data_IF_272005510973
#
_entry.id   IF_272005510973
#
_cell.length_a   1.000
_cell.length_b   1.000
_cell.length_c   1.000
_cell.angle_alpha   90.00
_cell.angle_beta   90.00
_cell.angle_gamma   90.00
#
_symmetry.space_group_name_H-M   'P 1'
#
loop_
_entity.id
_entity.type
_entity.pdbx_description
1 polymer ?
#
# COMPACT_ATOMS: atom_id res chain seq x y z
N UNK A 1 -11.63 -15.50 -1.85
CA UNK A 1 -10.51 -14.67 -1.65
C UNK A 1 -10.45 -14.64 -3.24
N UNK A 2 -9.58 -13.14 -3.69
CA UNK A 2 -9.41 -13.25 -5.06
C UNK A 2 -7.57 -11.99 -5.33
N UNK A 3 -7.07 -12.50 -5.86
CA UNK A 3 -6.33 -11.59 -5.96
C UNK A 3 -6.39 -10.72 -7.56
N UNK A 4 -5.89 -9.38 -7.60
CA UNK A 4 -6.42 -8.37 -8.44
C UNK A 4 -4.93 -7.69 -9.38
N UNK A 5 -4.84 -7.69 -10.44
CA UNK A 5 -3.63 -6.71 -11.30
C UNK A 5 -4.19 -5.47 -12.06
N UNK A 6 -2.89 -4.90 -12.33
CA UNK A 6 -3.79 -3.37 -12.49
C UNK A 6 -2.85 -3.30 -13.71
N UNK A 7 -3.46 -2.52 -15.46
CA UNK A 7 -2.63 -1.82 -16.31
C UNK A 7 -3.16 -0.86 -16.65
N UNK A 8 -1.55 0.14 -16.96
CA UNK A 8 -1.09 1.57 -17.06
C UNK A 8 -1.48 2.41 -18.47
N UNK A 9 -1.64 3.66 -18.22
CA UNK A 9 -1.64 4.69 -19.17
C UNK A 9 -0.65 5.71 -18.98
N UNK A 10 -0.30 6.54 -20.25
CA UNK A 10 1.13 7.73 -20.37
C UNK A 10 0.99 8.91 -19.62
N UNK A 11 1.91 9.41 -18.46
CA UNK A 11 2.53 10.85 -18.84
C UNK A 11 2.82 11.09 -17.21
N UNK A 12 4.30 11.05 -16.67
CA UNK A 12 4.39 10.86 -15.24
C UNK A 12 3.44 10.01 -14.29
N UNK A 13 3.42 9.01 -15.18
CA UNK A 13 2.24 8.28 -15.01
C UNK A 13 1.70 7.24 -13.61
N UNK A 14 1.29 8.10 -13.18
CA UNK A 14 -0.02 6.86 -12.08
C UNK A 14 0.10 5.90 -12.98
N UNK A 15 0.44 4.70 -13.18
CA UNK A 15 0.01 3.23 -14.05
C UNK A 15 -0.96 2.91 -13.37
N UNK A 16 -1.17 3.05 -11.51
CA UNK A 16 -2.36 2.14 -10.90
C UNK A 16 -2.67 3.14 -10.10
N UNK A 17 -3.11 3.19 -9.31
CA UNK A 17 -3.98 3.67 -7.62
C UNK A 17 -4.80 2.96 -7.43
N UNK A 18 -5.18 2.72 -6.00
CA UNK A 18 -5.05 2.14 -5.13
C UNK A 18 -6.02 3.20 -3.53
N UNK A 19 -7.16 3.53 -3.51
CA UNK A 19 -7.43 4.32 -2.41
C UNK A 19 -7.53 3.51 -1.12
N UNK A 20 -7.24 3.71 -0.31
CA UNK A 20 -7.22 3.56 0.90
C UNK A 20 -7.89 3.71 1.72
N UNK A 21 -9.02 3.76 2.37
CA UNK A 21 -10.14 4.46 3.71
C UNK A 21 -11.23 3.31 4.31
N UNK A 22 -12.25 4.43 4.84
CA UNK A 22 -13.43 3.96 5.74
C UNK A 22 -14.51 4.10 4.52
N UNK A 23 -14.63 4.90 3.18
CA UNK A 23 -15.91 4.59 2.61
C UNK A 23 -15.97 3.90 1.62
N UNK A 24 -16.81 3.22 1.49
CA UNK A 24 -16.66 2.03 0.36
C UNK A 24 -17.58 2.30 -0.88
N UNK A 25 -18.16 4.37 -1.03
CA UNK A 25 -18.52 4.95 -2.08
C UNK A 25 -16.98 5.13 -2.98
N UNK A 26 -15.52 5.65 -1.92
CA UNK A 26 -15.02 6.50 -2.20
C UNK A 26 -13.21 5.67 -2.38
N UNK A 27 -13.04 4.39 -1.70
CA UNK A 27 -12.15 3.94 -1.62
C UNK A 27 -12.36 2.29 -2.59
N UNK A 28 -10.89 1.58 -2.79
CA UNK A 28 -11.00 0.77 -3.30
C UNK A 28 -10.24 -0.31 -2.19
N UNK A 29 -9.87 0.07 -1.04
CA UNK A 29 -9.45 -0.78 -0.11
C UNK A 29 -10.25 -0.24 1.39
N UNK A 30 -11.30 -0.98 1.38
CA UNK A 30 -12.19 -0.55 2.34
C UNK A 30 -11.82 -1.21 4.18
N UNK A 31 -11.37 0.02 4.95
CA UNK A 31 -10.83 -0.45 6.06
C UNK A 31 -12.18 -0.21 7.15
N UNK A 32 -12.74 -0.68 7.70
CA UNK A 32 -13.84 -0.51 8.47
C UNK A 32 -13.56 -0.22 10.03
N UNK A 33 -12.95 0.79 9.91
CA UNK A 33 -12.85 1.31 11.57
C UNK A 33 -12.84 2.68 11.51
N UNK A 34 -13.37 3.42 13.18
CA UNK A 34 -13.55 4.47 13.14
C UNK A 34 -12.01 5.73 13.55
N UNK A 35 -11.23 5.11 13.32
CA UNK A 35 -9.67 5.60 13.46
C UNK A 35 -9.18 5.87 11.94
N UNK A 36 -9.70 5.41 10.76
CA UNK A 36 -9.89 5.13 9.77
C UNK A 36 -10.61 6.84 9.00
N UNK A 37 -10.11 7.43 8.09
CA UNK A 37 -10.62 8.32 7.59
C UNK A 37 -11.00 7.86 6.16
N UNK A 38 -12.28 8.57 5.86
CA UNK A 38 -12.84 8.30 4.39
C UNK A 38 -11.92 7.88 3.25
N UNK A 39 -10.97 9.03 3.12
CA UNK A 39 -9.92 8.29 2.20
C UNK A 39 -8.95 8.78 3.00
N UNK A 40 -8.14 7.88 3.29
CA UNK A 40 -6.66 7.55 4.48
C UNK A 40 -5.74 7.88 3.93
N UNK A 41 -5.33 6.70 2.43
CA UNK A 41 -4.15 7.01 2.02
C UNK A 41 -4.55 6.68 0.44
N UNK A 42 -3.59 6.91 -0.36
CA UNK A 42 -3.18 6.06 -2.14
C UNK A 42 -1.78 5.72 -2.19
N UNK A 43 -2.21 4.51 -2.52
CA UNK A 43 -1.10 3.34 -3.17
C UNK A 43 -1.09 3.54 -4.76
N UNK A 44 -0.06 3.85 -4.83
CA UNK A 44 0.20 3.97 -6.33
C UNK A 44 1.38 3.60 -7.16
N UNK A 45 1.65 3.19 -8.04
CA UNK A 45 2.41 2.81 -9.12
C UNK A 45 3.11 4.01 -10.16
N UNK A 46 4.38 4.14 -10.44
CA UNK A 46 5.14 5.42 -10.95
C UNK A 46 5.81 4.61 -12.10
N UNK A 47 5.62 4.40 -13.54
CA UNK A 47 6.42 3.95 -14.35
C UNK A 47 8.15 4.93 -14.28
N UNK A 48 9.14 4.49 -14.37
CA UNK A 48 10.63 4.93 -13.96
C UNK A 48 11.46 4.37 -15.01
N UNK A 49 12.28 5.21 -15.65
CA UNK A 49 13.40 4.46 -16.14
C UNK A 49 14.62 4.29 -15.43
N UNK A 50 15.13 2.64 -15.50
CA UNK A 50 16.14 2.12 -15.10
C UNK A 50 16.70 1.62 -16.01
N UNK A 51 18.16 1.05 -15.73
CA UNK A 51 19.21 0.68 -16.10
C UNK A 51 19.20 -0.80 -16.72
N UNK A 52 17.95 -0.54 -17.74
CA UNK A 52 17.68 -2.09 -18.60
C UNK A 52 16.59 -1.81 -19.10
N UNK A 53 15.59 -0.52 -19.12
CA UNK A 53 14.24 -0.64 -19.09
C UNK A 53 13.66 0.19 -18.15
N UNK A 54 11.67 0.14 -18.39
CA UNK A 54 11.36 1.19 -17.56
C UNK A 54 10.55 -0.08 -16.65
N UNK A 55 10.82 0.47 -15.32
CA UNK A 55 9.80 -0.45 -14.38
C UNK A 55 8.94 0.31 -13.48
N UNK A 56 7.85 -0.16 -13.10
CA UNK A 56 6.92 0.44 -12.18
C UNK A 56 7.34 0.30 -10.43
N UNK A 57 7.39 0.88 -10.02
CA UNK A 57 7.44 1.46 -8.40
C UNK A 57 6.70 1.76 -7.47
N UNK A 58 6.45 1.60 -6.87
CA UNK A 58 5.18 1.75 -5.60
C UNK A 58 5.53 2.49 -4.84
N UNK A 59 4.49 3.39 -4.67
CA UNK A 59 4.64 4.30 -3.47
C UNK A 59 3.34 4.42 -2.81
N UNK A 60 3.54 5.24 -1.26
CA UNK A 60 2.41 5.52 -0.63
C UNK A 60 2.56 6.98 -0.32
N UNK A 61 0.87 7.29 -0.29
CA UNK A 61 0.82 9.05 0.25
C UNK A 61 -0.40 8.73 1.04
N UNK A 62 -0.14 9.67 2.25
CA UNK A 62 -1.36 9.52 3.36
C UNK A 62 -1.68 10.74 2.65
N UNK A 63 -3.56 10.65 2.96
CA UNK A 63 -4.43 11.70 2.55
C UNK A 63 -5.41 11.96 3.55
N UNK A 64 -5.29 14.07 3.30
CA UNK A 64 -6.40 14.37 4.74
C UNK A 64 -5.95 14.00 6.21
N UNK A 65 -4.51 14.45 6.48
CA UNK A 65 -3.96 13.59 7.80
C UNK A 65 -4.06 12.51 7.81
N UNK A 66 -4.48 11.30 7.11
CA UNK A 66 -4.08 9.85 7.38
C UNK A 66 -2.54 9.65 8.08
N UNK A 67 -2.91 8.82 9.30
CA UNK A 67 -0.97 8.66 9.97
C UNK A 67 -1.21 6.99 9.47
N UNK A 68 -0.30 6.95 8.98
CA UNK A 68 0.73 5.38 8.78
C UNK A 68 1.60 5.33 9.52
N UNK A 69 2.03 4.07 9.51
CA UNK A 69 3.18 3.18 10.12
C UNK A 69 3.88 2.39 8.73
N UNK A 70 5.05 3.05 8.97
CA UNK A 70 5.92 1.58 8.12
C UNK A 70 6.86 0.89 8.90
N UNK A 71 6.45 -0.48 9.29
CA UNK A 71 7.36 -1.04 9.68
C UNK A 71 8.09 -1.99 8.86
N UNK A 72 9.29 -2.61 9.33
CA UNK A 72 10.18 -3.52 8.95
C UNK A 72 9.64 -4.88 9.13
N UNK A 73 10.17 -5.76 8.19
CA UNK A 73 9.48 -6.84 8.15
C UNK A 73 9.40 -8.02 9.74
N UNK A 74 10.69 -7.58 10.29
CA UNK A 74 10.86 -8.20 11.35
C UNK A 74 10.49 -7.22 12.95
N UNK A 75 9.79 -6.19 12.77
CA UNK A 75 9.18 -5.52 14.17
C UNK A 75 8.03 -6.12 14.72
N UNK A 76 8.18 -6.30 15.57
CA UNK A 76 6.99 -6.78 16.63
C UNK A 76 5.79 -5.25 16.44
N UNK A 77 4.88 -5.59 15.69
CA UNK A 77 3.86 -4.81 16.22
C UNK A 77 3.52 -4.14 17.12
N UNK A 78 3.56 -4.91 18.12
CA UNK A 78 2.61 -4.39 19.56
C UNK A 78 4.20 -3.48 20.62
N UNK A 79 5.09 -3.65 20.08
CA UNK A 79 6.24 -2.39 20.29
C UNK A 79 6.10 -1.39 19.85
N UNK A 80 6.18 -1.20 18.46
CA UNK A 80 6.27 -0.31 17.87
C UNK A 80 4.83 0.77 17.17
N UNK A 81 3.45 0.35 17.74
CA UNK A 81 2.56 0.85 17.89
C UNK A 81 2.31 2.59 17.64
N UNK A 82 3.23 2.86 18.53
CA UNK A 82 3.04 4.34 19.14
C UNK A 82 4.00 5.73 18.20
N UNK A 83 4.23 5.15 16.91
CA UNK A 83 4.90 6.32 16.33
C UNK A 83 4.08 6.71 15.10
N UNK A 84 3.37 7.14 14.56
CA UNK A 84 2.48 7.35 13.85
C UNK A 84 3.13 8.70 13.11
N UNK A 85 3.31 8.36 11.61
CA UNK A 85 3.22 9.33 10.76
C UNK A 85 2.68 10.27 9.58
N UNK A 86 2.57 10.84 8.91
CA UNK A 86 2.10 11.40 7.91
C UNK A 86 3.05 10.90 6.71
N UNK A 87 2.74 10.24 5.90
CA UNK A 87 3.37 9.73 4.85
C UNK A 87 3.33 10.67 3.25
N UNK A 88 4.17 11.14 2.45
CA UNK A 88 4.12 11.80 1.12
C UNK A 88 4.90 11.35 0.32
N UNK A 89 4.25 10.13 -0.37
CA UNK A 89 5.07 9.93 -1.83
C UNK A 89 6.39 8.98 -1.23
N UNK A 90 6.15 8.54 -0.19
CA UNK A 90 6.96 7.10 0.63
C UNK A 90 7.17 6.09 -0.85
N UNK A 91 8.42 5.60 -1.09
CA UNK A 91 8.44 4.55 -1.83
C UNK A 91 7.99 3.19 -1.24
N UNK A 92 7.33 2.03 -1.83
CA UNK A 92 7.58 0.86 -0.97
C UNK A 92 8.05 -0.08 -1.45
N UNK A 93 8.48 -0.66 -0.51
CA UNK A 93 9.63 -2.22 -1.23
C UNK A 93 8.64 -3.43 -0.75
N UNK A 94 9.32 -4.77 -1.19
CA UNK A 94 8.88 -5.96 -0.74
C UNK A 94 9.24 -6.35 0.71
N UNK A 95 8.02 -7.38 1.32
CA UNK A 95 8.94 -6.86 2.66
C UNK A 95 8.11 -5.52 3.69
N UNK A 96 7.49 -4.48 3.54
CA UNK A 96 6.99 -3.37 4.04
C UNK A 96 6.18 -3.77 4.51
N UNK A 97 5.73 -3.36 5.53
CA UNK A 97 4.30 -3.84 6.17
C UNK A 97 3.68 -2.61 7.13
N UNK A 98 2.70 -2.02 6.19
CA UNK A 98 2.06 -0.61 6.54
C UNK A 98 1.22 -0.78 7.65
N UNK A 99 0.99 0.14 8.67
CA UNK A 99 -0.51 0.41 9.42
C UNK A 99 -1.08 1.25 9.51
N UNK A 100 -2.12 0.92 9.42
CA UNK A 100 -3.50 2.26 9.05
C UNK A 100 -4.60 1.40 9.92
N UNK A 101 -4.37 2.31 11.44
CA UNK A 101 -5.67 2.05 12.44
C UNK A 101 -5.24 0.47 12.95
N UNK A 102 -6.69 -0.32 12.94
CA UNK A 102 -5.95 -1.87 13.45
C UNK A 102 -5.72 -2.75 12.07
N UNK A 103 -5.60 -2.51 11.35
CA UNK A 103 -5.39 -3.28 10.20
C UNK A 103 -3.75 -2.78 9.79
N UNK A 104 -3.31 -3.82 9.55
CA UNK A 104 -1.66 -4.46 8.39
C UNK A 104 -2.05 -4.66 6.99
N UNK A 105 -1.48 -3.96 6.62
CA UNK A 105 -1.01 -4.26 4.83
C UNK A 105 0.37 -4.44 4.51
N UNK A 106 0.76 -6.32 4.05
CA UNK A 106 1.95 -6.61 3.54
C UNK A 106 1.97 -6.36 2.32
N UNK A 107 3.39 -6.09 1.95
CA UNK A 107 3.50 -5.55 0.57
C UNK A 107 4.58 -6.74 0.59
N UNK A 108 4.09 -7.13 -0.88
CA UNK A 108 4.99 -9.07 -1.55
C UNK A 108 5.31 -8.27 -2.84
N UNK A 109 6.65 -8.40 -3.42
CA UNK A 109 6.86 -8.61 -4.93
C UNK A 109 6.70 -9.56 -5.23
N UNK A 110 6.34 -10.08 -6.48
CA UNK A 110 5.84 -11.18 -7.29
C UNK A 110 7.21 -11.46 -8.28
N UNK A 111 7.43 -12.48 -8.30
CA UNK A 111 8.21 -12.62 -9.70
C UNK A 111 7.63 -13.39 -10.60
N UNK A 112 7.08 -12.75 -11.49
CA UNK A 112 6.47 -12.97 -12.72
C UNK A 112 6.88 -12.94 -14.07
N UNK A 113 7.47 -14.06 -14.58
CA UNK A 113 8.65 -13.23 -15.67
C UNK A 113 7.45 -13.02 -16.99
N UNK A 114 6.47 -13.20 -17.00
CA UNK A 114 5.68 -12.84 -17.69
C UNK A 114 4.33 -11.29 -18.02
N UNK A 115 4.92 -10.90 -16.32
CA UNK A 115 4.55 -9.69 -16.03
C UNK A 115 5.18 -8.47 -17.23
N UNK A 116 4.14 -7.91 -17.73
CA UNK A 116 4.62 -6.52 -18.70
C UNK A 116 4.99 -5.56 -17.67
N UNK A 117 6.05 -4.82 -18.52
CA UNK A 117 7.10 -3.47 -17.85
C UNK A 117 5.96 -1.97 -17.32
N UNK A 118 4.27 -2.63 -17.07
CA UNK A 118 3.90 -1.21 -17.30
C UNK A 118 2.65 -1.97 -15.87
N UNK A 119 2.84 -3.00 -15.81
CA UNK A 119 2.30 -3.45 -14.21
C UNK A 119 2.98 -3.63 -13.33
N UNK A 120 2.38 -3.83 -12.35
CA UNK A 120 3.17 -3.72 -11.13
C UNK A 120 3.81 -5.14 -10.43
N UNK A 121 5.21 -5.02 -10.11
CA UNK A 121 5.20 -6.61 -9.52
C UNK A 121 4.61 -6.52 -7.54
N UNK A 122 4.02 -6.12 -7.67
CA UNK A 122 3.22 -6.01 -5.81
C UNK A 122 2.35 -6.35 -5.96
N UNK A 123 1.77 -7.02 -4.89
CA UNK A 123 1.01 -8.13 -4.21
C UNK A 123 0.85 -7.03 -2.76
N UNK A 124 -0.42 -7.63 -2.65
CA UNK A 124 -0.55 -6.32 -1.01
C UNK A 124 -2.12 -7.17 -0.04
N UNK A 125 -1.25 -8.26 0.89
CA UNK A 125 -1.90 -8.27 2.09
C UNK A 125 -2.72 -7.65 2.88
N UNK A 126 -3.72 -7.95 3.42
CA UNK A 126 -4.39 -7.32 4.33
C UNK A 126 -4.62 -8.37 5.39
N UNK A 127 -4.60 -7.29 6.62
CA UNK A 127 -5.13 -8.08 8.14
C UNK A 127 -5.68 -7.46 8.77
N UNK A 128 -6.53 -8.10 9.51
CA UNK A 128 -7.06 -7.08 11.08
C UNK A 128 -6.44 -7.56 11.76
N UNK A 129 -5.45 -6.72 12.31
CA UNK A 129 -4.86 -7.02 13.96
C UNK A 129 -6.00 -7.28 15.06
N UNK A 130 -7.11 -6.99 15.02
CA UNK A 130 -7.93 -6.83 16.07
C UNK A 130 -8.23 -8.43 16.11
N UNK A 131 -8.66 -8.94 15.00
CA UNK A 131 -9.11 -10.48 14.85
C UNK A 131 -7.85 -11.67 15.03
N UNK A 132 -6.45 -11.30 14.67
CA UNK A 132 -5.42 -11.73 15.01
C UNK A 132 -5.15 -11.72 16.87
N UNK A 133 -6.18 -10.74 17.55
CA UNK A 133 -5.50 -10.74 18.80
C UNK A 133 -4.25 -10.00 18.71
N UNK A 134 -4.50 -9.39 18.08
CA UNK A 134 -2.67 -8.42 18.02
C UNK A 134 -2.39 -7.03 18.38
N UNK A 135 -3.97 -6.39 19.01
CA UNK A 135 -4.35 -5.17 19.74
C UNK A 135 -5.75 -5.67 19.85
#
# INVERSE_FOLDING_TARGET
>A
MGWFGLKGGQAETRTSTILVGSDPELTDLVLEDSQVLSIHAEIYGNLEDVAGGQMVRMYISSKNGGMIKILPPDADVRDEYYRWEVLQDVELRSGDRLIIGPFEIRVREVEDPDLSDEESPYEFELINLREEGLL
#
